data_IF_993230222638
#
_entry.id   IF_993230222638
#
_cell.length_a   1.000
_cell.length_b   1.000
_cell.length_c   1.000
_cell.angle_alpha   90.00
_cell.angle_beta   90.00
_cell.angle_gamma   90.00
#
_symmetry.space_group_name_H-M   'P 1'
#
loop_
_entity.id
_entity.type
_entity.pdbx_description
1 polymer ?
#
# COMPACT_ATOMS: atom_id res chain seq x y z
N UNK A 1 -4.27 -33.48 -31.92
CA UNK A 1 -4.61 -33.22 -30.44
C UNK A 1 -4.76 -32.14 -29.52
N UNK A 2 -5.60 -31.04 -29.64
CA UNK A 2 -5.39 -30.25 -28.53
C UNK A 2 -6.93 -30.06 -28.16
N UNK A 3 -7.06 -30.20 -26.43
CA UNK A 3 -7.71 -29.91 -25.89
C UNK A 3 -7.54 -29.13 -24.88
N UNK A 4 -9.02 -28.26 -25.73
CA UNK A 4 -9.47 -26.96 -25.41
C UNK A 4 -10.13 -27.17 -24.18
N UNK A 5 -9.75 -25.88 -23.31
CA UNK A 5 -10.11 -25.88 -21.81
C UNK A 5 -11.62 -25.10 -21.97
N UNK A 6 -13.02 -25.71 -21.90
CA UNK A 6 -13.99 -25.33 -21.78
C UNK A 6 -14.27 -24.70 -20.36
N UNK A 7 -14.42 -23.35 -20.01
CA UNK A 7 -14.60 -22.58 -19.05
C UNK A 7 -16.57 -23.00 -18.82
N UNK A 8 -16.85 -23.53 -18.15
CA UNK A 8 -18.34 -23.96 -17.52
C UNK A 8 -18.89 -22.96 -17.13
N UNK A 9 -19.49 -21.94 -17.24
CA UNK A 9 -20.13 -20.77 -16.84
C UNK A 9 -21.48 -21.29 -15.53
N UNK A 10 -20.97 -21.81 -14.57
CA UNK A 10 -22.15 -21.80 -13.17
C UNK A 10 -22.79 -20.92 -13.13
N UNK A 11 -23.78 -20.57 -13.06
CA UNK A 11 -24.98 -19.72 -11.82
C UNK A 11 -24.80 -20.38 -11.02
N UNK A 12 -24.14 -20.17 -9.76
CA UNK A 12 -23.92 -20.10 -8.21
C UNK A 12 -25.01 -18.94 -7.42
N UNK A 13 -26.26 -19.63 -7.53
CA UNK A 13 -27.07 -18.69 -6.54
C UNK A 13 -26.65 -18.68 -4.59
N UNK A 14 -26.47 -17.58 -4.40
CA UNK A 14 -26.33 -16.95 -2.87
C UNK A 14 -25.81 -18.00 -1.83
N UNK A 15 -24.13 -17.96 -2.22
CA UNK A 15 -23.35 -18.48 -0.96
C UNK A 15 -22.32 -17.44 -1.32
N UNK A 16 -22.95 -16.45 -0.15
CA UNK A 16 -21.48 -15.30 -0.01
C UNK A 16 -20.57 -14.78 -0.65
N UNK A 17 -21.10 -13.94 -2.06
CA UNK A 17 -19.83 -13.17 -2.65
C UNK A 17 -19.54 -12.30 -1.31
N UNK A 18 -18.25 -12.84 -0.60
CA UNK A 18 -17.15 -11.83 0.18
C UNK A 18 -15.71 -11.78 -0.28
N UNK A 19 -15.30 -10.50 -0.33
CA UNK A 19 -13.79 -10.56 -0.45
C UNK A 19 -13.14 -11.46 0.21
N UNK A 20 -12.29 -12.11 -0.30
CA UNK A 20 -11.54 -13.00 -0.41
C UNK A 20 -10.77 -12.54 1.00
N UNK A 21 -10.40 -10.90 0.66
CA UNK A 21 -9.20 -10.43 1.36
C UNK A 21 -9.59 -9.51 2.43
N UNK A 22 -11.07 -9.07 2.27
CA UNK A 22 -11.11 -8.45 3.36
C UNK A 22 -12.82 -8.74 4.01
N UNK A 23 -13.07 -9.80 3.31
CA UNK A 23 -14.95 -10.64 4.36
C UNK A 23 -15.75 -9.60 3.98
N UNK A 24 -15.87 -8.80 2.83
CA UNK A 24 -16.64 -7.20 2.48
C UNK A 24 -17.30 -8.02 1.47
N UNK A 25 -18.92 -7.47 1.34
CA UNK A 25 -19.24 -7.31 -0.13
C UNK A 25 -18.51 -7.57 -1.01
N UNK A 26 -18.08 -8.34 -2.13
CA UNK A 26 -17.32 -8.48 -3.43
C UNK A 26 -18.17 -7.86 -3.93
N UNK A 27 -17.49 -7.12 -5.32
CA UNK A 27 -18.60 -6.56 -6.36
C UNK A 27 -17.77 -7.68 -7.79
N UNK A 28 -17.62 -8.93 -7.50
CA UNK A 28 -17.32 -10.28 -8.65
C UNK A 28 -16.19 -10.46 -8.12
N UNK A 29 -15.77 -11.52 -9.25
CA UNK A 29 -14.20 -11.82 -9.64
C UNK A 29 -13.67 -10.60 -10.46
N UNK A 30 -12.43 -10.27 -9.61
CA UNK A 30 -11.30 -9.08 -10.15
C UNK A 30 -9.71 -10.28 -10.31
N UNK A 31 -9.28 -10.53 -11.20
CA UNK A 31 -7.98 -11.06 -11.26
C UNK A 31 -8.14 -12.61 -10.54
N UNK A 32 -8.74 -13.24 -10.47
CA UNK A 32 -9.35 -14.59 -10.97
C UNK A 32 -9.84 -15.24 -9.43
N UNK A 33 -9.97 -13.67 -8.66
CA UNK A 33 -10.16 -13.81 -6.77
C UNK A 33 -11.54 -12.90 -6.89
N UNK A 34 -12.59 -13.76 -6.18
CA UNK A 34 -13.61 -12.63 -5.67
C UNK A 34 -12.92 -11.54 -4.68
N UNK A 35 -13.29 -10.27 -5.11
CA UNK A 35 -12.76 -8.91 -4.56
C UNK A 35 -13.81 -8.10 -4.36
N UNK A 36 -13.63 -7.09 -3.73
CA UNK A 36 -14.74 -6.15 -2.84
C UNK A 36 -14.00 -4.52 -3.97
N UNK A 37 -14.83 -3.50 -4.09
CA UNK A 37 -13.98 -2.45 -4.85
C UNK A 37 -12.85 -2.13 -4.17
N UNK A 38 -12.75 -2.02 -2.86
CA UNK A 38 -11.84 -1.30 -2.01
C UNK A 38 -10.32 -1.92 -2.46
N UNK A 39 -10.41 -2.92 -2.35
CA UNK A 39 -9.84 -4.84 -2.37
C UNK A 39 -9.07 -4.98 -4.15
N UNK A 40 -10.30 -4.34 -5.23
CA UNK A 40 -9.97 -4.19 -6.32
C UNK A 40 -9.00 -2.94 -6.86
N UNK A 41 -9.48 -1.74 -5.94
CA UNK A 41 -8.48 -0.88 -6.23
C UNK A 41 -7.30 -0.66 -5.74
N UNK A 42 -6.80 -1.48 -4.31
CA UNK A 42 -5.71 -2.38 -3.91
C UNK A 42 -4.80 -2.48 -5.23
N UNK A 43 -5.07 -3.27 -6.44
CA UNK A 43 -4.50 -4.10 -7.53
C UNK A 43 -4.41 -2.65 -8.48
N UNK A 44 -4.75 -1.44 -8.62
CA UNK A 44 -4.92 -0.59 -9.43
C UNK A 44 -4.22 0.96 -9.24
N UNK A 45 -2.83 0.99 -8.79
CA UNK A 45 -2.13 2.28 -8.85
C UNK A 45 -0.95 2.05 -8.82
N UNK A 46 0.38 2.43 -9.57
CA UNK A 46 1.11 2.70 -9.56
C UNK A 46 1.69 3.86 -8.90
N UNK A 47 0.63 5.02 -8.29
CA UNK A 47 0.69 5.85 -7.49
C UNK A 47 0.66 4.92 -6.18
N UNK A 48 0.77 3.64 -5.89
CA UNK A 48 0.98 3.31 -4.36
C UNK A 48 2.35 3.57 -4.43
N UNK A 49 2.99 3.60 -5.04
CA UNK A 49 4.93 3.68 -5.39
C UNK A 49 4.48 4.88 -4.06
N UNK A 50 3.64 6.13 -4.60
CA UNK A 50 3.48 7.52 -3.63
C UNK A 50 3.05 7.54 -2.33
N UNK A 51 2.65 6.26 -2.36
CA UNK A 51 1.87 6.21 -0.75
C UNK A 51 2.85 5.58 0.24
N UNK A 52 3.65 4.47 -0.45
CA UNK A 52 4.68 3.96 0.07
C UNK A 52 6.35 5.03 0.63
N UNK A 53 6.20 5.82 -0.12
CA UNK A 53 7.04 7.08 -0.34
C UNK A 53 6.83 7.56 0.89
N UNK A 54 5.28 8.48 0.77
CA UNK A 54 4.80 9.42 1.83
C UNK A 54 4.77 8.50 3.31
N UNK A 55 4.59 7.22 3.01
CA UNK A 55 4.64 6.41 4.55
C UNK A 55 5.94 6.67 4.77
N UNK A 56 7.38 6.33 4.21
CA UNK A 56 8.63 6.53 5.04
C UNK A 56 8.30 7.76 5.18
N UNK A 57 8.83 8.22 4.49
CA UNK A 57 8.82 10.08 4.48
C UNK A 57 8.18 11.07 5.42
N UNK A 58 6.64 10.68 5.88
CA UNK A 58 5.58 11.14 6.84
C UNK A 58 5.96 10.08 8.24
N UNK A 59 6.49 8.86 8.23
CA UNK A 59 6.98 8.28 9.57
C UNK A 59 8.74 8.77 9.84
N UNK A 60 9.51 8.48 8.70
CA UNK A 60 10.85 9.44 9.29
C UNK A 60 10.60 10.70 9.69
N UNK A 61 10.06 11.72 8.43
CA UNK A 61 9.59 13.45 9.14
C UNK A 61 9.36 13.64 10.29
N UNK A 62 8.09 12.87 10.32
CA UNK A 62 7.49 13.52 11.99
C UNK A 62 8.20 12.87 13.08
N UNK A 63 8.73 11.80 13.06
CA UNK A 63 9.15 11.20 13.67
C UNK A 63 10.84 12.26 14.05
N UNK A 64 11.83 12.29 13.39
CA UNK A 64 12.55 13.54 12.80
C UNK A 64 11.86 15.34 13.53
N UNK A 65 11.08 15.40 12.95
CA UNK A 65 10.88 16.54 13.89
C UNK A 65 9.91 16.70 15.04
N UNK A 66 9.20 15.58 15.29
CA UNK A 66 9.43 15.63 16.60
C UNK A 66 10.61 15.35 17.97
N UNK A 67 11.44 14.57 17.05
CA UNK A 67 13.04 14.59 17.88
C UNK A 67 13.75 16.09 18.23
N UNK A 68 13.70 17.02 16.72
CA UNK A 68 14.72 18.11 16.95
C UNK A 68 13.95 19.25 16.86
N UNK A 69 12.40 19.40 16.69
CA UNK A 69 11.61 20.71 16.11
C UNK A 69 10.76 21.38 17.21
N UNK A 70 10.85 22.73 17.25
CA UNK A 70 10.25 23.56 18.09
C UNK A 70 8.23 23.39 17.38
N UNK A 71 8.01 23.54 18.45
CA UNK A 71 6.12 23.10 18.44
C UNK A 71 5.51 23.83 17.39
N UNK A 72 6.26 24.73 16.76
CA UNK A 72 5.49 25.92 15.67
C UNK A 72 5.87 25.16 14.11
N UNK A 73 6.72 24.12 14.33
CA UNK A 73 6.86 23.27 12.83
C UNK A 73 5.92 21.98 12.81
N UNK A 74 5.41 21.80 13.75
CA UNK A 74 4.68 20.52 13.92
C UNK A 74 3.03 21.06 13.82
N UNK A 75 2.74 22.56 14.09
CA UNK A 75 1.71 23.04 13.46
C UNK A 75 1.94 23.39 12.18
N UNK A 76 2.72 23.85 11.04
CA UNK A 76 2.79 23.75 9.86
C UNK A 76 2.52 22.88 8.80
N UNK A 77 3.30 21.45 9.66
CA UNK A 77 3.08 20.36 9.00
C UNK A 77 1.70 19.67 9.25
N UNK A 78 0.90 19.78 10.17
CA UNK A 78 -0.39 19.42 10.05
C UNK A 78 -1.26 19.90 9.39
N UNK A 79 -1.30 21.57 9.23
CA UNK A 79 -2.01 22.21 8.50
C UNK A 79 -1.97 22.09 6.97
N UNK A 80 -0.65 22.06 6.87
CA UNK A 80 -0.35 21.60 5.45
C UNK A 80 -0.85 20.18 5.15
N UNK A 81 -0.72 19.36 5.59
CA UNK A 81 -1.52 17.91 5.42
C UNK A 81 -2.99 18.17 5.45
N UNK A 82 -3.66 18.56 6.70
CA UNK A 82 -5.06 18.62 6.72
C UNK A 82 -5.68 19.59 4.81
N UNK A 83 -4.78 20.79 4.60
CA UNK A 83 -4.95 21.38 3.30
C UNK A 83 -4.83 20.64 1.92
N UNK A 84 -3.45 19.59 2.53
CA UNK A 84 -3.68 18.55 1.21
C UNK A 84 -4.39 17.45 0.86
N UNK A 85 -5.42 16.86 2.05
CA UNK A 85 -6.03 15.61 2.17
C UNK A 85 -6.81 15.79 2.52
N UNK A 86 -7.45 17.25 3.23
CA UNK A 86 -8.73 17.99 3.90
C UNK A 86 -8.62 16.89 5.11
N UNK A 87 -9.50 17.55 6.27
CA UNK A 87 -9.69 17.32 7.70
C UNK A 87 -9.84 15.54 7.94
N UNK A 88 -10.73 15.32 7.44
CA UNK A 88 -11.47 13.56 7.89
C UNK A 88 -10.18 13.09 7.10
N UNK A 89 -9.49 13.06 5.96
CA UNK A 89 -8.70 11.62 5.75
C UNK A 89 -7.31 12.20 6.65
N UNK A 90 -6.81 13.54 7.23
CA UNK A 90 -5.87 13.83 8.19
C UNK A 90 -5.99 12.93 9.03
N UNK A 91 -7.65 12.71 9.85
CA UNK A 91 -7.76 12.33 10.97
C UNK A 91 -7.57 10.89 10.70
N UNK A 92 -8.07 9.96 9.70
CA UNK A 92 -7.89 8.22 9.44
C UNK A 92 -6.47 8.45 9.28
N UNK A 93 -5.75 9.13 8.89
CA UNK A 93 -4.46 9.18 8.69
C UNK A 93 -3.57 9.32 10.04
N UNK A 94 -3.52 9.92 11.47
CA UNK A 94 -3.41 9.74 12.17
C UNK A 94 -4.12 8.46 13.18
N UNK A 95 -4.86 8.21 13.07
CA UNK A 95 -5.33 7.03 13.61
C UNK A 95 -4.64 5.79 13.01
N UNK A 96 -4.56 6.00 12.02
CA UNK A 96 -3.59 4.78 11.65
C UNK A 96 -2.08 5.18 11.83
N UNK A 97 -1.17 6.19 11.89
CA UNK A 97 -0.66 6.50 12.90
C UNK A 97 0.01 6.03 14.24
N UNK A 98 -1.34 6.19 14.59
CA UNK A 98 -1.45 6.16 16.36
C UNK A 98 -1.32 4.51 16.85
N UNK A 99 -2.39 3.83 15.57
CA UNK A 99 -2.29 2.35 15.56
C UNK A 99 -0.80 1.58 15.71
N UNK A 100 0.09 2.58 14.97
CA UNK A 100 1.17 2.01 13.85
C UNK A 100 2.10 1.78 15.67
N UNK A 101 2.02 3.09 16.16
CA UNK A 101 3.00 3.55 17.54
C UNK A 101 2.84 2.79 18.86
N UNK A 102 1.51 2.21 19.12
CA UNK A 102 1.32 1.43 19.77
C UNK A 102 1.54 -0.28 19.49
N UNK A 103 1.87 -0.57 18.54
CA UNK A 103 1.90 -1.90 18.35
C UNK A 103 3.58 -2.48 18.04
N UNK A 104 4.32 -1.97 17.51
CA UNK A 104 5.56 -2.17 16.90
C UNK A 104 7.17 -1.24 17.04
N UNK A 105 6.77 0.23 17.23
CA UNK A 105 8.04 1.34 16.47
C UNK A 105 8.86 1.08 17.26
N UNK A 106 8.83 0.61 18.82
CA UNK A 106 10.11 0.59 19.51
C UNK A 106 11.18 -0.40 19.11
N UNK A 107 11.00 -1.29 17.97
CA UNK A 107 12.03 -1.88 17.75
C UNK A 107 12.64 -1.20 15.71
N UNK A 108 13.51 -0.61 16.17
CA UNK A 108 14.50 0.23 14.79
C UNK A 108 14.40 -1.03 13.86
N UNK A 109 14.57 -2.60 14.03
CA UNK A 109 15.12 -3.56 12.85
C UNK A 109 13.91 -4.12 11.92
N UNK A 110 12.73 -4.24 12.98
CA UNK A 110 10.97 -4.50 12.30
C UNK A 110 10.75 -3.28 11.75
N UNK A 111 10.94 -1.99 12.08
CA UNK A 111 10.47 -0.66 11.42
C UNK A 111 11.60 -0.33 9.86
N UNK A 112 12.72 -0.86 10.18
CA UNK A 112 13.22 -0.59 8.70
C UNK A 112 13.28 -1.51 7.87
N UNK A 113 13.21 -3.28 8.72
CA UNK A 113 12.90 -4.25 7.63
C UNK A 113 11.02 -3.87 6.98
N UNK A 114 10.43 -3.31 7.68
CA UNK A 114 8.84 -2.88 6.56
C UNK A 114 9.36 -2.31 5.89
N UNK A 115 9.68 -0.69 6.62
CA UNK A 115 9.83 -0.26 5.23
C UNK A 115 10.32 -0.46 3.86
N UNK A 116 11.38 -1.50 3.97
CA UNK A 116 11.74 -2.17 2.68
C UNK A 116 11.23 -2.66 1.91
N UNK A 117 10.27 -3.18 3.10
CA UNK A 117 9.08 -4.34 2.42
C UNK A 117 8.03 -3.63 1.51
N UNK A 118 8.01 -2.26 2.29
CA UNK A 118 6.72 -1.43 1.58
C UNK A 118 7.08 -0.66 0.43
N UNK A 119 8.89 -0.50 0.60
CA UNK A 119 9.05 -0.24 -0.52
C UNK A 119 9.13 -0.54 -2.08
N UNK A 120 9.26 -2.44 -1.60
CA UNK A 120 9.29 -3.28 -2.97
C UNK A 120 7.94 -3.70 -3.35
N UNK A 121 7.08 -2.99 -2.29
CA UNK A 121 5.71 -3.64 -2.34
C UNK A 121 4.59 -2.57 -3.48
N UNK A 122 5.18 -3.13 -4.74
CA UNK A 122 4.20 -2.97 -6.21
C UNK A 122 2.69 -2.89 -6.10
N UNK A 123 2.66 -2.10 -5.95
CA UNK A 123 1.01 -2.47 -6.52
C UNK A 123 0.75 -3.54 -7.57
N UNK A 124 -0.22 -4.53 -7.03
CA UNK A 124 -0.68 -5.27 -7.91
C UNK A 124 -1.25 -5.01 -8.99
N UNK A 125 -0.51 -4.02 -10.00
CA UNK A 125 -1.25 -3.66 -11.44
C UNK A 125 -1.13 -4.68 -12.38
N UNK A 126 -2.39 -5.60 -11.87
CA UNK A 126 -3.05 -6.57 -13.52
C UNK A 126 -4.73 -5.60 -13.97
N UNK A 127 -4.08 -5.63 -15.28
CA UNK A 127 -4.80 -5.12 -15.92
C UNK A 127 -4.71 -5.86 -16.96
N UNK A 128 -6.63 -7.19 -16.76
CA UNK A 128 -6.61 -8.12 -17.18
C UNK A 128 -6.46 -8.74 -18.26
N UNK A 129 -6.81 -7.43 -19.35
CA UNK A 129 -7.02 -7.70 -20.42
C UNK A 129 -5.85 -7.56 -21.89
N UNK A 130 -4.76 -8.03 -21.58
CA UNK A 130 -4.00 -7.74 -22.52
C UNK A 130 -2.97 -9.04 -22.75
N UNK A 131 -2.78 -9.84 -23.72
CA UNK A 131 -2.18 -11.02 -24.12
C UNK A 131 -0.34 -10.50 -23.90
N UNK A 132 0.18 -9.16 -23.78
CA UNK A 132 1.35 -9.12 -23.26
C UNK A 132 1.80 -9.27 -21.82
N UNK A 133 1.33 -9.83 -21.40
CA UNK A 133 1.12 -10.37 -19.84
C UNK A 133 2.89 -10.38 -19.81
N UNK A 134 3.65 -11.12 -20.55
CA UNK A 134 4.59 -12.06 -19.91
C UNK A 134 6.03 -11.21 -19.87
N UNK A 135 6.23 -10.12 -20.77
CA UNK A 135 7.62 -9.37 -20.43
C UNK A 135 7.27 -7.99 -19.03
N UNK A 136 6.18 -7.59 -18.73
CA UNK A 136 6.07 -7.06 -17.52
C UNK A 136 6.34 -7.72 -16.59
N UNK A 137 5.88 -9.22 -16.31
CA UNK A 137 5.76 -9.99 -15.21
C UNK A 137 7.34 -10.77 -14.86
N UNK A 138 7.83 -10.96 -16.28
CA UNK A 138 9.34 -11.39 -15.62
C UNK A 138 10.32 -10.19 -15.32
N UNK A 139 9.86 -8.93 -15.60
CA UNK A 139 10.28 -7.60 -15.48
C UNK A 139 10.07 -7.24 -13.62
N UNK A 140 8.99 -7.71 -13.30
CA UNK A 140 8.08 -7.24 -12.09
C UNK A 140 8.80 -8.77 -11.09
N UNK A 141 9.62 -9.66 -11.63
CA UNK A 141 9.88 -10.81 -10.80
C UNK A 141 11.22 -11.13 -9.79
N UNK A 142 11.86 -10.03 -10.02
CA UNK A 142 13.26 -9.38 -9.10
C UNK A 142 12.48 -9.02 -8.27
N UNK A 143 11.59 -7.64 -7.91
CA UNK A 143 10.97 -6.92 -7.04
C UNK A 143 9.95 -8.13 -6.20
N UNK A 144 9.51 -8.90 -6.81
CA UNK A 144 8.37 -9.98 -5.81
C UNK A 144 9.85 -10.81 -5.25
N UNK A 145 10.97 -10.94 -5.90
CA UNK A 145 12.29 -11.80 -5.12
C UNK A 145 12.50 -11.22 -4.23
N UNK A 146 12.84 -9.94 -4.41
CA UNK A 146 13.69 -8.81 -3.30
C UNK A 146 12.82 -9.01 -2.34
N UNK A 147 10.86 -8.68 -2.40
CA UNK A 147 10.12 -8.15 -1.32
C UNK A 147 10.26 -9.63 -0.35
N UNK A 148 10.18 -10.52 -1.07
CA UNK A 148 10.08 -12.01 -0.23
C UNK A 148 10.79 -12.04 0.22
N UNK A 149 12.17 -12.01 0.00
CA UNK A 149 14.05 -12.38 0.97
C UNK A 149 13.48 -11.13 2.01
N UNK A 150 13.45 -10.03 1.57
CA UNK A 150 12.70 -9.18 3.47
C UNK A 150 11.93 -9.68 3.98
N UNK A 151 10.78 -10.35 3.33
CA UNK A 151 9.57 -10.65 4.32
C UNK A 151 10.03 -12.13 5.11
N UNK A 152 10.80 -12.78 4.23
CA UNK A 152 11.83 -13.87 5.14
C UNK A 152 12.54 -13.78 6.23
N UNK A 153 13.15 -12.72 5.67
CA UNK A 153 14.36 -11.96 6.86
C UNK A 153 13.39 -11.32 8.26
N UNK A 154 11.94 -10.52 7.78
CA UNK A 154 11.63 -9.92 9.21
C UNK A 154 10.87 -11.19 10.00
N UNK A 155 10.36 -12.20 9.26
CA UNK A 155 9.76 -13.02 9.79
C UNK A 155 10.82 -13.97 10.48
N UNK A 156 12.02 -14.41 9.83
CA UNK A 156 13.06 -14.94 11.17
C UNK A 156 13.71 -14.39 11.74
N UNK A 157 13.75 -13.17 11.80
CA UNK A 157 14.10 -11.62 13.03
C UNK A 157 12.60 -12.42 14.03
N UNK A 158 11.81 -11.91 13.84
CA UNK A 158 10.23 -11.81 14.82
C UNK A 158 10.48 -12.92 15.60
N UNK A 159 10.42 -14.22 14.57
CA UNK A 159 10.49 -15.54 15.62
C UNK A 159 11.57 -15.74 16.41
N UNK A 160 13.04 -15.21 16.09
CA UNK A 160 14.05 -15.39 16.66
C UNK A 160 13.72 -14.41 18.16
N UNK A 161 13.30 -13.17 17.90
CA UNK A 161 13.06 -12.22 18.85
C UNK A 161 12.01 -12.60 20.16
N UNK A 162 10.63 -12.75 19.44
CA UNK A 162 9.94 -12.67 20.18
C UNK A 162 8.64 -14.23 20.67
N UNK A 163 9.32 -15.11 19.76
CA UNK A 163 8.61 -16.61 19.44
C UNK A 163 7.31 -16.60 18.48
N UNK A 164 6.71 -17.37 18.61
CA UNK A 164 5.87 -17.86 17.52
C UNK A 164 4.67 -16.91 17.70
N UNK A 165 3.83 -16.73 18.95
CA UNK A 165 2.83 -15.81 18.85
C UNK A 165 3.34 -14.52 19.29
N UNK A 166 3.96 -14.11 19.41
CA UNK A 166 4.63 -12.21 19.42
C UNK A 166 4.62 -12.41 17.94
N UNK A 167 5.70 -13.81 16.96
CA UNK A 167 5.65 -12.33 15.60
C UNK A 167 4.75 -12.52 15.05
N UNK A 168 3.26 -13.37 15.38
CA UNK A 168 2.43 -13.59 14.58
C UNK A 168 1.67 -12.12 14.64
N UNK A 169 1.58 -11.95 15.92
CA UNK A 169 0.88 -11.10 16.68
C UNK A 169 1.14 -9.45 15.71
N UNK A 170 2.68 -9.56 16.05
CA UNK A 170 3.48 -8.14 15.58
C UNK A 170 3.38 -8.19 13.78
N UNK A 171 3.39 -9.05 12.89
CA UNK A 171 3.08 -9.23 11.89
C UNK A 171 1.51 -9.16 11.65
N UNK A 172 0.72 -9.53 11.96
CA UNK A 172 -0.69 -8.94 11.96
C UNK A 172 -0.91 -7.54 11.90
N UNK A 173 -0.42 -7.28 12.83
CA UNK A 173 -0.56 -5.87 13.10
C UNK A 173 0.18 -5.01 12.41
N UNK A 174 1.60 -5.09 11.50
CA UNK A 174 2.30 -4.62 10.58
C UNK A 174 1.25 -4.28 9.45
N UNK A 175 0.63 -5.57 8.60
CA UNK A 175 0.29 -5.91 8.06
C UNK A 175 -1.91 -5.23 8.15
N UNK A 176 -2.10 -5.03 9.30
CA UNK A 176 -2.81 -4.13 9.79
C UNK A 176 -3.09 -2.53 8.96
N UNK A 177 -1.75 -1.95 9.61
CA UNK A 177 -1.82 -0.08 9.87
C UNK A 177 -1.24 -0.58 7.93
N UNK A 178 -0.59 -1.39 7.56
CA UNK A 178 -0.54 -1.38 5.80
C UNK A 178 -1.54 -0.76 5.16
N UNK A 179 -2.59 -2.04 5.41
CA UNK A 179 -3.72 -1.91 4.82
C UNK A 179 -4.44 -0.55 5.21
N UNK A 180 -4.68 -0.01 6.28
CA UNK A 180 -5.17 0.82 6.58
C UNK A 180 -4.53 2.31 6.18
N UNK A 181 -3.38 2.17 5.73
CA UNK A 181 -2.45 3.45 5.14
C UNK A 181 -2.91 3.17 3.51
N UNK A 182 -3.21 1.86 3.29
CA UNK A 182 -3.85 2.08 1.78
C UNK A 182 -4.65 2.58 1.25
N UNK A 183 -5.28 2.05 2.62
CA UNK A 183 -6.79 3.01 2.30
C UNK A 183 -6.39 4.46 2.22
N UNK A 184 -6.23 5.32 3.20
CA UNK A 184 -6.09 6.51 3.40
C UNK A 184 -5.02 7.15 2.26
N UNK A 185 -4.25 6.20 1.71
CA UNK A 185 -3.06 6.56 0.44
C UNK A 185 -4.35 7.06 -0.73
N UNK A 186 -4.93 6.35 -0.91
CA UNK A 186 -6.06 5.97 -2.11
C UNK A 186 -7.06 7.17 -1.90
N UNK A 187 -7.76 7.64 -0.62
CA UNK A 187 -8.37 8.94 -0.33
C UNK A 187 -7.37 10.13 -0.62
N UNK A 188 -6.53 9.95 -0.49
CA UNK A 188 -5.95 11.35 -0.82
C UNK A 188 -5.49 11.58 -2.38
N UNK A 189 -5.07 10.15 -2.75
CA UNK A 189 -4.89 10.18 -3.89
C UNK A 189 -6.44 10.87 -4.93
N UNK A 190 -7.53 10.54 -4.80
CA UNK A 190 -8.57 10.29 -5.03
C UNK A 190 -9.08 11.92 -4.94
N UNK A 191 -8.98 12.70 -3.89
CA UNK A 191 -8.83 13.95 -3.48
C UNK A 191 -7.95 14.95 -4.12
N UNK A 192 -6.43 14.19 -4.19
CA UNK A 192 -5.41 15.14 -5.04
C UNK A 192 -5.99 15.45 -7.05
N UNK A 193 -6.56 14.19 -7.36
CA UNK A 193 -7.49 14.24 -8.78
C UNK A 193 -8.54 14.88 -8.96
N UNK A 194 -9.41 15.45 -7.88
CA UNK A 194 -10.46 16.17 -7.89
C UNK A 194 -10.22 17.40 -7.34
N UNK A 195 -9.27 18.00 -7.17
CA UNK A 195 -9.23 19.14 -6.63
C UNK A 195 -8.66 19.83 -7.48
N UNK A 196 -9.23 21.03 -8.27
CA UNK A 196 -8.96 21.62 -9.51
C UNK A 196 -7.56 22.58 -9.10
N UNK A 197 -7.47 22.82 -7.65
CA UNK A 197 -6.41 23.81 -6.93
C UNK A 197 -4.99 22.97 -6.94
N UNK A 198 -5.49 21.48 -6.96
CA UNK A 198 -3.57 21.05 -6.63
C UNK A 198 -3.73 20.24 -7.52
N UNK A 199 -4.06 20.69 -9.02
CA UNK A 199 -4.25 20.18 -10.40
C UNK A 199 -2.49 20.21 -10.77
N UNK A 200 -2.27 21.90 -10.56
CA UNK A 200 -0.45 21.61 -10.77
C UNK A 200 0.72 21.24 -9.92
N UNK A 201 -0.04 20.93 -8.34
CA UNK A 201 1.05 19.81 -7.67
C UNK A 201 0.87 18.60 -8.40
N UNK A 202 -0.33 18.08 -8.59
CA UNK A 202 -0.30 16.93 -8.95
C UNK A 202 0.37 16.82 -10.61
N UNK A 203 0.47 17.49 -11.44
CA UNK A 203 0.72 17.40 -12.84
C UNK A 203 2.24 17.25 -12.33
N UNK A 204 3.01 18.54 -11.50
CA UNK A 204 4.85 18.79 -11.11
C UNK A 204 5.01 17.20 -10.50
N UNK A 205 4.26 16.44 -9.43
CA UNK A 205 4.95 15.50 -8.83
C UNK A 205 4.68 14.11 -9.84
N UNK A 206 3.61 14.21 -10.56
CA UNK A 206 3.77 13.24 -11.83
C UNK A 206 4.55 13.28 -12.67
N UNK A 207 5.13 13.99 -13.40
CA UNK A 207 6.14 14.40 -13.51
C UNK A 207 7.67 14.13 -13.22
N UNK A 208 7.81 14.19 -11.84
CA UNK A 208 8.70 13.85 -11.07
C UNK A 208 8.98 12.25 -11.42
N UNK A 209 7.68 11.57 -11.53
CA UNK A 209 7.78 10.28 -10.86
C UNK A 209 7.82 9.26 -12.71
N UNK A 210 7.67 10.17 -13.97
CA UNK A 210 6.83 9.16 -14.93
C UNK A 210 8.74 9.68 -15.52
N UNK A 211 9.18 10.77 -15.40
CA UNK A 211 10.09 11.27 -16.68
C UNK A 211 11.80 10.29 -16.14
N UNK A 212 11.90 9.63 -14.74
CA UNK A 212 12.83 8.64 -14.42
C UNK A 212 12.48 7.33 -15.18
N UNK A 213 11.39 7.08 -15.68
CA UNK A 213 11.27 5.91 -16.64
C UNK A 213 11.65 6.08 -17.68
N UNK A 214 11.43 7.18 -18.27
CA UNK A 214 12.03 7.42 -20.00
C UNK A 214 13.75 7.25 -19.85
N UNK A 215 14.27 7.59 -19.00
CA UNK A 215 15.95 8.06 -18.67
C UNK A 215 16.03 6.56 -18.53
N UNK A 216 15.76 5.13 -18.65
CA UNK A 216 15.88 4.37 -18.37
C UNK A 216 15.87 3.01 -18.85
N UNK A 217 15.08 3.75 -20.38
CA UNK A 217 14.81 2.57 -21.94
C UNK A 217 15.89 2.66 -22.62
#
# INVERSE_FOLDING_TARGET
MTSGIHYCGQKSRDSTNRCVICGSKSIGINFGVLTCAPCKGMTLSFHLFYISYLFVFCFKIKAFFRRNTRRKEVNAYNKAWQLICGIQLYEEFNRAEKMAEKSWITDSVVTRLFVVILFFSTPLHYHDDSSILTNILKKKQAIFQAQSAYITLLWKYLTHRYGSVGSIRIYLNLVHVYMKMQEVGYGMYMQLTTQKDLVPTHETLRKLVTLDINDMQ
#
